data_IF_774220580805
#
_entry.id   IF_774220580805
#
_cell.length_a   1.000
_cell.length_b   1.000
_cell.length_c   1.000
_cell.angle_alpha   90.00
_cell.angle_beta   90.00
_cell.angle_gamma   90.00
#
_symmetry.space_group_name_H-M   'P 1'
#
loop_
_entity.id
_entity.type
_entity.pdbx_description
1 polymer ?
#
# COMPACT_ATOMS: atom_id res chain seq x y z
N UNK A 1 -38.76 35.72 -26.46
CA UNK A 1 -39.78 34.69 -27.46
C UNK A 1 -40.20 33.41 -27.19
N UNK A 2 -41.36 32.84 -27.20
CA UNK A 2 -42.37 31.83 -27.46
C UNK A 2 -41.67 30.29 -27.76
N UNK A 3 -42.59 29.72 -26.44
CA UNK A 3 -42.80 28.31 -26.41
C UNK A 3 -43.54 28.00 -27.48
N UNK A 4 -42.87 26.26 -28.10
CA UNK A 4 -43.37 25.20 -28.75
C UNK A 4 -43.60 24.45 -28.06
N UNK A 5 -45.52 23.47 -27.10
CA UNK A 5 -45.04 22.27 -26.58
C UNK A 5 -45.85 21.47 -28.33
N UNK A 6 -46.01 20.28 -27.66
CA UNK A 6 -47.03 19.15 -28.15
C UNK A 6 -46.77 18.28 -29.06
N UNK A 7 -47.36 16.60 -29.31
CA UNK A 7 -47.96 16.16 -27.90
C UNK A 7 -47.76 14.76 -27.84
N UNK A 8 -48.30 13.94 -26.64
CA UNK A 8 -48.36 12.52 -26.47
C UNK A 8 -49.69 12.10 -27.95
N UNK A 9 -49.34 10.22 -27.77
CA UNK A 9 -50.64 9.95 -28.50
C UNK A 9 -50.48 8.56 -28.25
N UNK A 10 -51.06 8.09 -26.85
CA UNK A 10 -51.73 6.69 -26.63
C UNK A 10 -52.52 6.23 -27.89
N UNK A 11 -51.85 4.68 -27.83
CA UNK A 11 -53.22 3.57 -28.10
C UNK A 11 -52.97 2.26 -27.61
N UNK A 12 -53.71 1.52 -27.21
CA UNK A 12 -54.26 0.31 -26.89
C UNK A 12 -54.42 -0.78 -27.66
N UNK A 13 -53.97 -1.50 -27.55
CA UNK A 13 -54.16 -3.01 -28.48
C UNK A 13 -54.18 -3.91 -28.13
N UNK A 14 -54.91 -5.13 -27.24
CA UNK A 14 -55.36 -6.45 -26.65
C UNK A 14 -55.53 -7.23 -27.85
N UNK A 15 -54.64 -8.08 -28.26
CA UNK A 15 -55.08 -9.73 -28.34
C UNK A 15 -54.72 -10.96 -28.49
N UNK A 16 -55.36 -11.87 -27.04
CA UNK A 16 -54.98 -12.93 -26.96
C UNK A 16 -55.07 -14.16 -28.11
N UNK A 17 -54.04 -14.66 -28.89
CA UNK A 17 -54.63 -16.44 -29.22
C UNK A 17 -53.60 -17.34 -28.45
N UNK A 18 -54.28 -18.35 -27.79
CA UNK A 18 -53.90 -19.48 -27.26
C UNK A 18 -53.78 -20.62 -27.95
N UNK A 19 -52.51 -21.50 -28.53
CA UNK A 19 -52.79 -22.99 -28.93
C UNK A 19 -52.35 -23.84 -28.13
N UNK A 20 -53.14 -24.84 -27.63
CA UNK A 20 -52.59 -25.76 -26.95
C UNK A 20 -52.46 -27.37 -27.55
N UNK A 21 -51.39 -28.22 -27.57
CA UNK A 21 -51.19 -29.53 -27.61
C UNK A 21 -49.72 -30.02 -27.85
N UNK A 22 -48.91 -30.78 -27.65
CA UNK A 22 -49.11 -32.19 -26.77
C UNK A 22 -47.82 -33.46 -26.80
N UNK A 23 -47.83 -33.68 -25.33
CA UNK A 23 -46.71 -34.47 -24.96
C UNK A 23 -46.29 -35.71 -26.02
N UNK A 24 -44.52 -35.43 -25.57
CA UNK A 24 -44.12 -36.80 -24.93
C UNK A 24 -43.32 -36.85 -23.84
N UNK A 25 -43.54 -38.40 -23.29
CA UNK A 25 -42.59 -38.52 -22.10
C UNK A 25 -41.44 -39.27 -22.32
N UNK A 26 -40.72 -38.53 -21.89
CA UNK A 26 -39.11 -39.25 -21.53
C UNK A 26 -38.34 -38.87 -19.76
N UNK A 27 -38.68 -39.88 -19.27
CA UNK A 27 -38.11 -39.97 -17.55
C UNK A 27 -36.74 -40.29 -17.86
N UNK A 28 -35.87 -39.23 -17.11
CA UNK A 28 -34.77 -39.34 -16.90
C UNK A 28 -34.94 -39.03 -15.63
N UNK A 29 -33.84 -40.13 -14.65
CA UNK A 29 -33.99 -39.44 -13.08
C UNK A 29 -32.99 -38.71 -13.05
N UNK A 30 -33.57 -37.47 -12.44
CA UNK A 30 -32.95 -36.56 -11.55
C UNK A 30 -32.53 -36.88 -10.04
N UNK A 31 -31.38 -37.47 -9.50
CA UNK A 31 -30.87 -37.38 -8.32
C UNK A 31 -30.52 -35.92 -8.38
N UNK A 32 -31.24 -35.63 -7.35
CA UNK A 32 -30.84 -34.40 -6.96
C UNK A 32 -29.95 -34.15 -5.52
N UNK A 33 -28.72 -33.65 -5.55
CA UNK A 33 -27.73 -33.19 -4.30
C UNK A 33 -28.21 -31.88 -4.96
N UNK A 34 -28.89 -31.55 -2.98
CA UNK A 34 -28.97 -29.92 -2.60
C UNK A 34 -27.77 -29.48 -2.11
N UNK A 35 -26.92 -29.16 -2.73
CA UNK A 35 -25.72 -28.48 -2.47
C UNK A 35 -26.12 -26.74 -2.36
N UNK A 36 -26.11 -26.06 -1.11
CA UNK A 36 -26.17 -24.66 -0.20
C UNK A 36 -24.77 -24.51 -1.35
N UNK A 37 -25.52 -23.33 -2.32
CA UNK A 37 -24.43 -22.64 -3.26
C UNK A 37 -24.41 -21.24 -2.15
N UNK A 38 -22.66 -21.43 -1.94
CA UNK A 38 -22.07 -20.24 -1.43
C UNK A 38 -21.58 -19.71 -2.96
N UNK A 39 -21.05 -18.38 -3.13
CA UNK A 39 -20.37 -17.71 -4.18
C UNK A 39 -19.38 -18.42 -4.27
N UNK A 40 -19.46 -19.32 -5.47
CA UNK A 40 -18.42 -20.10 -6.45
C UNK A 40 -17.14 -19.13 -6.20
N UNK A 41 -16.39 -19.99 -5.66
CA UNK A 41 -14.95 -19.46 -5.63
C UNK A 41 -14.01 -19.51 -6.37
N UNK A 42 -13.78 -18.10 -7.06
CA UNK A 42 -12.55 -18.25 -8.73
C UNK A 42 -11.61 -19.26 -8.37
N UNK A 43 -11.72 -20.89 -8.96
CA UNK A 43 -10.79 -21.79 -9.03
C UNK A 43 -9.37 -21.37 -9.45
N UNK A 44 -8.35 -21.53 -8.67
CA UNK A 44 -7.17 -21.02 -9.20
C UNK A 44 -6.34 -21.77 -9.92
N UNK A 45 -5.93 -21.06 -11.04
CA UNK A 45 -5.62 -21.65 -12.43
C UNK A 45 -4.28 -21.08 -12.30
N UNK A 46 -3.89 -22.54 -12.99
CA UNK A 46 -2.06 -22.19 -13.48
C UNK A 46 -1.07 -23.01 -12.38
N UNK A 47 -0.23 -23.36 -13.09
CA UNK A 47 1.11 -23.80 -11.99
C UNK A 47 2.37 -23.05 -11.86
N UNK A 48 2.69 -23.68 -10.82
CA UNK A 48 3.80 -22.55 -10.73
C UNK A 48 5.45 -22.91 -11.14
N UNK A 49 5.47 -24.08 -11.50
CA UNK A 49 6.52 -24.53 -12.63
C UNK A 49 5.92 -24.16 -13.85
N UNK A 50 7.44 -22.92 -14.23
CA UNK A 50 7.02 -22.96 -15.39
C UNK A 50 8.60 -23.05 -16.14
N UNK A 51 8.39 -23.97 -17.47
CA UNK A 51 9.36 -23.77 -18.24
C UNK A 51 10.00 -22.85 -19.20
N UNK A 52 11.31 -22.86 -19.28
CA UNK A 52 12.45 -21.99 -19.98
C UNK A 52 11.67 -21.82 -21.29
N UNK A 53 10.57 -22.68 -21.97
CA UNK A 53 10.72 -22.40 -23.49
C UNK A 53 9.10 -21.76 -23.18
N UNK A 54 9.26 -21.30 -22.26
CA UNK A 54 7.94 -20.34 -22.02
C UNK A 54 7.61 -19.39 -23.12
N UNK A 55 7.06 -18.48 -23.80
CA UNK A 55 7.05 -17.61 -24.80
C UNK A 55 6.11 -16.70 -24.55
N UNK A 56 5.96 -15.13 -24.32
CA UNK A 56 5.27 -14.33 -24.77
C UNK A 56 5.43 -12.91 -24.54
N UNK A 57 4.54 -12.29 -24.93
CA UNK A 57 4.68 -10.46 -24.57
C UNK A 57 4.12 -10.44 -23.10
N UNK A 58 4.31 -9.87 -21.73
CA UNK A 58 4.32 -9.61 -20.80
C UNK A 58 4.08 -8.57 -20.72
N UNK A 59 3.41 -7.11 -20.46
CA UNK A 59 3.12 -6.15 -20.24
C UNK A 59 2.61 -5.67 -18.79
N UNK A 60 3.39 -4.98 -18.63
CA UNK A 60 3.55 -4.67 -17.10
C UNK A 60 3.16 -3.21 -17.00
N UNK A 61 2.32 -3.31 -16.01
CA UNK A 61 1.83 -1.61 -15.65
C UNK A 61 2.30 -1.64 -14.11
N UNK A 62 3.53 -0.28 -13.60
CA UNK A 62 4.24 -0.22 -12.68
C UNK A 62 3.47 1.12 -12.34
N UNK A 63 4.28 1.72 -11.13
CA UNK A 63 4.11 2.77 -10.46
C UNK A 63 5.64 3.63 -10.72
N UNK A 64 5.50 4.67 -11.39
CA UNK A 64 6.75 5.71 -11.29
C UNK A 64 7.63 5.75 -10.20
N UNK A 65 8.30 4.87 -9.40
CA UNK A 65 9.25 5.27 -8.17
C UNK A 65 10.22 4.63 -9.18
N UNK A 66 11.79 5.12 -8.26
CA UNK A 66 12.56 4.39 -8.18
C UNK A 66 13.11 2.56 -8.28
N UNK A 67 12.43 1.82 -7.54
CA UNK A 67 11.90 -0.25 -7.40
C UNK A 67 11.51 0.26 -8.78
N UNK A 68 11.12 0.93 -10.00
CA UNK A 68 10.21 0.20 -11.10
C UNK A 68 12.28 0.27 -12.54
N UNK A 69 12.91 1.51 -11.91
CA UNK A 69 14.14 1.44 -12.75
C UNK A 69 14.95 0.00 -11.89
N UNK A 70 15.27 0.33 -11.06
CA UNK A 70 15.37 -1.61 -10.52
C UNK A 70 15.13 -2.49 -11.70
N UNK A 71 13.89 -2.44 -11.70
CA UNK A 71 13.27 -3.58 -12.01
C UNK A 71 13.21 -3.81 -13.48
N UNK A 72 13.62 -2.61 -14.00
CA UNK A 72 13.93 -2.51 -15.80
C UNK A 72 15.26 -2.91 -15.72
N UNK A 73 15.88 -2.55 -14.98
CA UNK A 73 17.14 -3.04 -15.07
C UNK A 73 17.57 -3.97 -15.22
N UNK A 74 16.84 -5.25 -14.22
CA UNK A 74 17.11 -6.87 -14.00
C UNK A 74 16.53 -7.12 -15.63
N UNK A 75 15.70 -6.99 -16.56
CA UNK A 75 14.83 -7.53 -17.46
C UNK A 75 15.68 -7.99 -18.25
N UNK A 76 17.22 -7.38 -18.42
CA UNK A 76 18.11 -8.19 -19.73
C UNK A 76 19.05 -9.32 -18.82
N UNK A 77 18.52 -9.75 -17.36
CA UNK A 77 19.54 -10.76 -16.49
C UNK A 77 18.35 -11.73 -16.95
N UNK A 78 16.94 -11.45 -16.57
CA UNK A 78 15.69 -12.62 -16.70
C UNK A 78 15.87 -13.04 -18.08
N UNK A 79 15.89 -12.39 -19.14
CA UNK A 79 15.78 -13.05 -20.49
C UNK A 79 17.09 -13.47 -20.90
N UNK A 80 18.35 -13.76 -19.94
CA UNK A 80 19.00 -14.67 -20.20
C UNK A 80 18.77 -16.36 -19.61
N UNK A 81 17.53 -16.01 -19.00
CA UNK A 81 16.86 -17.61 -18.06
C UNK A 81 15.83 -17.43 -19.25
N UNK A 82 14.94 -16.70 -19.93
CA UNK A 82 13.93 -16.83 -20.45
C UNK A 82 13.58 -16.19 -21.62
N UNK A 83 14.37 -16.76 -22.90
CA UNK A 83 14.71 -15.71 -23.60
C UNK A 83 13.50 -15.34 -24.80
N UNK A 84 12.20 -16.78 -24.77
CA UNK A 84 11.17 -16.12 -25.79
C UNK A 84 10.20 -15.26 -24.89
N UNK A 85 10.88 -14.76 -23.52
CA UNK A 85 9.46 -13.92 -23.08
C UNK A 85 9.84 -12.37 -23.30
N UNK A 86 8.93 -11.19 -24.14
CA UNK A 86 9.31 -10.04 -23.69
C UNK A 86 8.78 -9.09 -22.66
N UNK A 87 9.45 -8.31 -22.69
CA UNK A 87 8.76 -7.64 -20.98
C UNK A 87 8.78 -6.47 -21.91
N UNK A 88 7.46 -6.05 -21.42
CA UNK A 88 7.17 -4.58 -22.04
C UNK A 88 6.84 -3.59 -20.64
N UNK A 89 7.49 -2.69 -20.13
CA UNK A 89 7.43 -2.10 -19.05
C UNK A 89 6.62 -0.61 -19.00
N UNK A 90 5.31 -0.41 -18.77
CA UNK A 90 4.61 1.04 -18.78
C UNK A 90 4.36 1.65 -17.03
N UNK A 91 5.10 2.67 -17.01
CA UNK A 91 4.96 3.36 -15.60
C UNK A 91 4.37 4.92 -15.48
N UNK A 92 3.27 4.83 -14.77
CA UNK A 92 2.35 5.81 -14.17
C UNK A 92 2.47 6.77 -12.96
N UNK A 93 2.23 7.90 -12.50
CA UNK A 93 1.88 8.27 -11.26
C UNK A 93 1.17 7.77 -10.76
N UNK A 94 0.95 8.17 -9.37
CA UNK A 94 0.16 7.29 -8.48
C UNK A 94 -1.46 7.64 -8.73
N UNK A 95 -1.85 9.34 -9.32
CA UNK A 95 -2.23 9.44 -9.60
C UNK A 95 -3.56 8.87 -10.38
N UNK A 96 -2.35 8.07 -11.86
CA UNK A 96 -3.08 7.93 -13.06
C UNK A 96 -3.33 6.26 -12.92
N UNK A 97 -2.75 5.50 -12.00
CA UNK A 97 -2.67 4.50 -12.06
C UNK A 97 -3.77 3.97 -12.08
N UNK A 98 -5.11 3.61 -10.13
CA UNK A 98 -5.85 3.24 -10.31
C UNK A 98 -6.89 3.03 -11.67
N UNK A 99 -7.40 4.61 -12.06
CA UNK A 99 -8.53 4.54 -13.39
C UNK A 99 -7.79 3.77 -14.78
N UNK A 100 -6.06 4.16 -14.74
CA UNK A 100 -5.64 2.97 -15.67
C UNK A 100 -5.89 1.76 -15.42
N UNK A 101 -5.84 1.21 -14.45
CA UNK A 101 -5.89 -0.56 -14.12
C UNK A 101 -7.61 -0.78 -14.16
N UNK A 102 -8.66 -0.06 -13.02
CA UNK A 102 -10.04 -0.05 -13.59
C UNK A 102 -10.40 -0.11 -14.89
N UNK A 103 -9.92 0.61 -15.92
CA UNK A 103 -10.16 0.95 -17.44
C UNK A 103 -9.55 -0.48 -18.20
N UNK A 104 -8.55 -0.85 -17.81
CA UNK A 104 -7.88 -1.74 -18.56
C UNK A 104 -8.62 -3.07 -17.94
N UNK A 105 -9.40 -3.46 -16.52
CA UNK A 105 -9.82 -4.64 -16.23
C UNK A 105 -11.27 -4.81 -17.06
N UNK A 106 -11.87 -3.49 -17.72
CA UNK A 106 -13.41 -3.40 -18.17
C UNK A 106 -12.87 -3.54 -19.26
N UNK A 107 -11.76 -3.97 -19.93
CA UNK A 107 -11.67 -3.70 -21.62
C UNK A 107 -11.80 -5.33 -21.90
N UNK A 108 -12.41 -5.57 -23.50
CA UNK A 108 -12.49 -6.44 -24.05
C UNK A 108 -11.15 -7.14 -24.40
N UNK A 109 -10.70 -6.49 -24.53
CA UNK A 109 -8.91 -7.17 -24.56
C UNK A 109 -7.97 -7.04 -23.67
N UNK A 110 -7.03 -7.73 -23.07
CA UNK A 110 -6.39 -7.75 -22.15
C UNK A 110 -5.39 -6.40 -22.23
N UNK A 111 -5.05 -5.69 -21.22
CA UNK A 111 -4.02 -4.29 -21.83
C UNK A 111 -2.77 -5.11 -21.59
N UNK A 112 -2.81 -5.18 -19.61
CA UNK A 112 -1.30 -5.65 -19.37
C UNK A 112 -1.63 -6.71 -18.76
N UNK A 113 -0.81 -7.80 -18.60
CA UNK A 113 -0.47 -9.12 -18.07
C UNK A 113 -0.39 -9.45 -16.84
N UNK A 114 0.45 -8.47 -16.44
CA UNK A 114 0.91 -8.43 -14.86
C UNK A 114 0.83 -6.56 -14.25
N UNK A 115 0.64 -6.71 -13.04
CA UNK A 115 0.21 -5.42 -12.85
C UNK A 115 1.06 -5.19 -11.17
N UNK A 116 1.31 -4.03 -11.17
CA UNK A 116 1.66 -3.65 -9.26
C UNK A 116 0.06 -3.11 -8.73
N UNK A 117 -0.13 -4.03 -7.57
CA UNK A 117 -1.52 -2.93 -7.01
C UNK A 117 -1.30 -2.64 -5.32
N UNK A 118 -1.36 -1.50 -4.97
CA UNK A 118 -1.20 -1.07 -3.98
C UNK A 118 -2.52 -1.46 -2.85
N UNK A 119 -1.93 -1.65 -1.58
CA UNK A 119 -2.47 -2.09 -0.78
C UNK A 119 -4.01 -1.63 -0.54
N UNK A 120 -4.37 -0.47 -0.51
CA UNK A 120 -5.78 -0.13 -0.41
C UNK A 120 -6.23 -0.40 -1.62
N UNK A 121 -5.90 -1.23 -2.46
CA UNK A 121 -6.99 -1.52 -4.06
C UNK A 121 -7.52 -2.65 -4.01
N UNK A 122 -6.28 -3.87 -3.17
CA UNK A 122 -6.57 -5.50 -2.97
C UNK A 122 -7.50 -5.96 -2.85
N UNK A 123 -8.44 -5.53 -2.11
CA UNK A 123 -9.24 -6.38 -1.73
C UNK A 123 -10.45 -5.54 -2.74
N UNK A 124 -10.67 -5.01 -3.23
CA UNK A 124 -11.63 -4.09 -4.26
C UNK A 124 -11.33 -5.16 -5.69
N UNK A 125 -10.35 -5.06 -5.78
CA UNK A 125 -9.84 -5.56 -6.93
C UNK A 125 -10.27 -7.13 -6.80
N UNK A 126 -9.93 -7.85 -5.86
CA UNK A 126 -10.13 -9.39 -5.82
C UNK A 126 -11.51 -9.68 -5.72
N UNK A 127 -12.41 -8.95 -4.89
CA UNK A 127 -14.04 -8.91 -4.95
C UNK A 127 -14.47 -8.67 -6.48
N UNK A 128 -13.91 -7.90 -7.27
CA UNK A 128 -14.81 -7.57 -8.34
C UNK A 128 -14.25 -8.85 -9.47
N UNK A 129 -13.12 -9.60 -8.68
CA UNK A 129 -12.69 -10.97 -10.13
C UNK A 129 -11.60 -9.98 -10.80
N UNK A 130 -10.96 -9.04 -10.43
CA UNK A 130 -10.03 -8.55 -11.73
C UNK A 130 -8.61 -9.26 -11.21
N UNK A 131 -8.29 -9.93 -10.61
CA UNK A 131 -6.88 -10.65 -10.07
C UNK A 131 -7.28 -11.89 -10.51
N UNK A 132 -6.21 -13.09 -10.45
CA UNK A 132 -6.05 -14.21 -10.19
C UNK A 132 -5.74 -14.58 -9.00
N UNK A 133 -6.25 -15.54 -8.59
CA UNK A 133 -5.97 -16.41 -7.70
C UNK A 133 -4.15 -17.17 -7.61
N UNK A 134 -3.38 -17.06 -7.04
CA UNK A 134 -2.31 -17.48 -6.99
C UNK A 134 -1.48 -18.62 -6.32
N UNK A 135 -2.55 -18.83 -5.05
CA UNK A 135 -2.07 -19.78 -3.91
C UNK A 135 -1.69 -21.13 -5.25
N UNK A 136 -2.39 -21.91 -5.81
CA UNK A 136 -2.00 -22.54 -6.96
C UNK A 136 0.16 -22.54 -7.42
N UNK A 137 -0.14 -21.11 -8.13
CA UNK A 137 1.21 -20.70 -8.56
C UNK A 137 2.26 -20.97 -7.51
N UNK A 138 1.63 -20.47 -6.64
CA UNK A 138 3.10 -20.03 -5.21
C UNK A 138 3.59 -21.77 -4.91
N UNK A 139 2.30 -22.30 -4.54
CA UNK A 139 2.38 -23.78 -3.70
C UNK A 139 3.42 -25.01 -4.80
N UNK A 140 2.85 -24.63 -5.82
CA UNK A 140 3.86 -25.59 -6.82
C UNK A 140 5.19 -25.01 -7.72
N UNK A 141 5.53 -23.88 -7.16
CA UNK A 141 7.03 -23.36 -7.31
C UNK A 141 7.84 -23.83 -6.80
N UNK A 142 8.60 -24.77 -7.52
CA UNK A 142 9.91 -25.19 -6.75
C UNK A 142 10.77 -24.66 -6.04
N UNK A 143 11.25 -24.62 -4.70
CA UNK A 143 12.44 -23.60 -4.05
C UNK A 143 11.53 -22.68 -3.79
N UNK A 144 10.77 -21.90 -3.60
CA UNK A 144 10.23 -20.39 -4.24
C UNK A 144 10.26 -20.22 -2.84
N UNK A 145 9.80 -20.84 -1.54
CA UNK A 145 9.98 -20.41 -0.10
C UNK A 145 9.10 -18.91 0.49
N UNK A 146 7.67 -19.01 0.18
CA UNK A 146 6.75 -18.09 0.38
C UNK A 146 6.99 -17.60 2.20
N UNK A 147 7.17 -18.75 2.79
CA UNK A 147 7.37 -18.28 4.21
C UNK A 147 8.04 -17.30 4.45
N UNK A 148 9.48 -17.30 3.90
CA UNK A 148 10.43 -16.33 4.02
C UNK A 148 10.07 -14.73 3.78
N UNK A 149 8.70 -14.43 3.09
CA UNK A 149 8.42 -13.07 2.70
C UNK A 149 8.15 -12.59 4.36
N UNK A 150 7.86 -11.21 4.32
CA UNK A 150 7.39 -10.42 5.52
C UNK A 150 5.88 -10.95 6.03
N UNK A 151 5.12 -11.40 7.10
CA UNK A 151 4.22 -11.82 7.20
C UNK A 151 3.55 -10.68 6.75
N UNK A 152 3.42 -9.59 7.61
CA UNK A 152 2.54 -8.07 7.20
C UNK A 152 2.38 -7.78 5.72
N UNK A 153 3.12 -8.17 5.10
CA UNK A 153 3.50 -8.16 3.45
C UNK A 153 3.01 -9.38 2.37
N UNK A 154 2.31 -10.24 3.11
CA UNK A 154 1.78 -11.20 2.64
C UNK A 154 0.05 -11.64 3.21
N UNK A 155 -0.23 -10.53 4.35
CA UNK A 155 -1.39 -10.58 4.56
C UNK A 155 -2.33 -9.48 4.20
N UNK A 156 -1.46 -8.55 3.22
CA UNK A 156 -1.96 -7.33 2.65
C UNK A 156 -2.66 -7.84 1.48
N UNK A 157 -1.81 -9.29 0.67
CA UNK A 157 -2.29 -9.71 -0.32
C UNK A 157 -3.49 -10.52 -0.39
N UNK A 158 -3.53 -10.91 0.84
CA UNK A 158 -4.89 -12.54 1.37
C UNK A 158 -5.97 -11.80 1.18
N UNK A 159 -6.98 -11.92 0.26
CA UNK A 159 -8.46 -11.87 0.64
C UNK A 159 -9.02 -13.06 1.12
N UNK A 160 -9.78 -13.06 1.91
CA UNK A 160 -10.47 -14.04 2.53
C UNK A 160 -10.32 -15.63 2.43
N UNK A 161 -8.78 -15.60 2.80
CA UNK A 161 -8.00 -16.53 2.58
C UNK A 161 -7.38 -17.09 1.66
N UNK A 162 -7.77 -15.92 0.33
CA UNK A 162 -6.86 -16.59 -1.09
C UNK A 162 -6.03 -15.51 -1.45
N UNK A 163 -4.61 -16.06 -1.81
CA UNK A 163 -3.97 -15.05 -2.00
C UNK A 163 -3.30 -14.50 -3.55
N UNK A 164 -3.95 -13.05 -3.94
CA UNK A 164 -3.94 -12.51 -5.09
C UNK A 164 -3.10 -11.66 -5.41
N UNK A 165 -1.85 -11.62 -4.60
CA UNK A 165 -0.65 -10.34 -4.88
C UNK A 165 0.51 -11.52 -4.61
N UNK A 166 1.84 -10.97 -4.74
CA UNK A 166 3.01 -10.92 -4.46
C UNK A 166 3.93 -10.02 -3.80
N UNK A 167 4.39 -9.96 -2.90
CA UNK A 167 5.26 -8.85 -2.23
C UNK A 167 6.08 -8.25 -3.46
N UNK A 168 5.95 -7.23 -3.86
CA UNK A 168 6.86 -5.98 -4.80
C UNK A 168 7.96 -5.32 -4.06
N UNK A 169 7.50 -4.10 -3.36
CA UNK A 169 8.28 -3.11 -2.91
C UNK A 169 6.95 -2.72 -1.61
N UNK A 170 8.16 -2.28 -0.25
CA UNK A 170 7.14 -2.08 0.74
C UNK A 170 8.30 -0.78 1.30
N UNK A 171 7.44 -0.01 2.22
CA UNK A 171 7.57 0.88 2.92
C UNK A 171 7.02 1.16 3.96
N UNK A 172 7.91 1.29 4.89
CA UNK A 172 7.81 1.00 6.52
C UNK A 172 7.78 2.61 6.88
N UNK A 173 6.93 3.43 7.61
CA UNK A 173 7.27 4.70 7.86
C UNK A 173 8.33 4.91 9.26
N UNK A 174 9.24 5.22 9.33
CA UNK A 174 10.05 5.37 10.31
C UNK A 174 10.40 6.52 10.92
N UNK A 175 11.29 6.79 12.09
CA UNK A 175 11.30 8.26 12.89
C UNK A 175 12.65 8.59 12.07
N UNK A 176 12.76 9.32 11.43
CA UNK A 176 14.22 10.24 10.50
C UNK A 176 14.96 11.33 11.35
N UNK A 177 15.99 11.29 11.79
CA UNK A 177 16.09 12.51 12.58
C UNK A 177 17.59 12.97 12.21
N UNK A 178 17.54 14.43 12.64
CA UNK A 178 19.24 14.60 12.51
C UNK A 178 19.94 14.15 13.71
N UNK A 179 20.82 13.40 13.93
CA UNK A 179 21.76 12.82 14.40
C UNK A 179 22.68 13.99 15.79
N UNK A 180 22.68 14.98 14.93
CA UNK A 180 23.84 16.18 15.40
C UNK A 180 23.02 17.15 16.37
N UNK A 181 21.78 17.04 15.95
CA UNK A 181 20.78 18.28 16.80
C UNK A 181 20.24 17.49 17.71
N UNK A 182 19.75 16.24 17.86
CA UNK A 182 19.68 15.38 18.77
C UNK A 182 20.91 15.33 19.89
N UNK A 183 22.30 15.18 19.50
CA UNK A 183 22.93 15.72 20.42
C UNK A 183 23.15 16.58 21.17
N UNK A 184 23.40 17.94 20.34
CA UNK A 184 23.11 19.10 20.60
C UNK A 184 22.04 19.26 21.74
N UNK A 185 21.22 18.68 21.89
CA UNK A 185 20.13 19.18 22.69
C UNK A 185 19.71 18.21 23.67
N UNK A 186 20.87 17.47 24.01
CA UNK A 186 20.96 16.53 24.85
C UNK A 186 19.82 15.58 24.76
N UNK A 187 18.97 15.00 23.39
CA UNK A 187 17.67 14.32 23.56
C UNK A 187 18.59 13.06 23.08
N UNK A 188 17.61 12.29 23.62
CA UNK A 188 18.00 10.38 22.65
C UNK A 188 16.77 10.62 22.19
N UNK A 189 17.28 9.05 21.39
CA UNK A 189 15.56 8.96 20.03
C UNK A 189 14.49 8.31 21.07
N UNK A 190 12.73 9.17 20.88
CA UNK A 190 11.80 8.96 21.46
C UNK A 190 11.47 7.45 20.90
N UNK A 191 11.23 7.18 22.48
CA UNK A 191 10.80 5.54 22.67
C UNK A 191 8.66 5.41 23.11
N UNK A 192 8.23 6.86 23.43
CA UNK A 192 7.23 6.89 23.57
C UNK A 192 6.52 8.00 22.99
N UNK A 193 5.14 8.42 22.85
CA UNK A 193 4.32 9.41 22.55
C UNK A 193 4.87 10.60 23.39
N UNK A 194 5.22 10.76 24.77
CA UNK A 194 5.50 11.50 25.03
C UNK A 194 6.76 12.29 24.82
N UNK A 195 7.43 11.08 25.18
CA UNK A 195 8.99 11.41 24.40
C UNK A 195 8.96 12.24 22.79
N UNK A 196 8.83 11.68 21.65
CA UNK A 196 8.43 12.00 20.34
C UNK A 196 7.34 13.52 21.22
N UNK A 197 6.32 13.74 21.44
CA UNK A 197 6.26 15.47 21.84
C UNK A 197 7.29 16.11 22.06
N UNK A 198 7.89 15.69 23.18
CA UNK A 198 9.01 16.16 24.06
C UNK A 198 10.39 16.58 23.49
N UNK A 199 10.90 15.70 22.79
CA UNK A 199 11.78 16.31 22.19
C UNK A 199 11.80 16.77 20.69
N UNK A 200 10.35 16.98 19.80
CA UNK A 200 9.92 17.92 19.09
C UNK A 200 10.03 19.13 19.28
N UNK A 201 9.49 19.05 20.58
CA UNK A 201 9.58 20.60 21.34
C UNK A 201 11.00 21.32 21.52
N UNK A 202 12.16 20.34 21.88
CA UNK A 202 13.40 20.56 22.83
C UNK A 202 14.16 20.96 21.46
N UNK A 203 13.46 20.09 20.36
CA UNK A 203 14.71 20.78 18.95
C UNK A 203 13.83 21.87 18.32
N UNK A 204 13.00 22.44 18.65
CA UNK A 204 12.52 23.73 17.74
C UNK A 204 13.62 25.09 18.48
N UNK A 205 14.15 25.45 17.42
CA UNK A 205 14.79 26.66 17.45
C UNK A 205 14.71 27.28 16.57
N UNK A 206 14.04 28.98 16.97
CA UNK A 206 13.78 30.28 15.85
C UNK A 206 12.74 29.71 15.11
N UNK A 207 12.90 29.98 14.13
CA UNK A 207 11.83 29.69 12.65
C UNK A 207 12.50 28.10 12.76
N UNK A 208 13.42 27.18 12.91
CA UNK A 208 13.55 25.65 12.41
C UNK A 208 12.70 25.09 13.16
N UNK A 209 11.92 24.23 12.74
CA UNK A 209 11.29 23.27 13.55
C UNK A 209 11.97 21.67 14.00
N UNK A 210 11.73 21.45 15.10
CA UNK A 210 11.51 20.59 15.62
C UNK A 210 11.35 18.75 15.10
N UNK A 211 9.87 19.09 14.50
CA UNK A 211 9.35 18.12 13.31
C UNK A 211 8.73 18.80 12.06
N UNK A 212 9.05 18.28 10.92
CA UNK A 212 8.25 18.50 10.18
C UNK A 212 6.99 17.43 9.69
N UNK A 213 6.19 17.45 9.82
CA UNK A 213 4.89 16.79 10.04
C UNK A 213 4.14 17.03 8.33
N UNK A 214 3.21 15.87 7.97
CA UNK A 214 2.70 15.85 7.03
C UNK A 214 1.16 16.12 7.44
N UNK A 215 0.57 17.07 7.99
CA UNK A 215 -1.31 17.49 8.05
C UNK A 215 -2.03 17.31 6.78
N UNK A 216 -1.15 17.12 5.71
CA UNK A 216 -2.03 17.37 4.23
C UNK A 216 -3.13 16.68 3.90
N UNK A 217 -4.80 17.17 3.38
CA UNK A 217 -5.86 16.61 3.88
C UNK A 217 -5.96 15.56 3.08
N UNK A 218 -6.58 14.49 3.66
CA UNK A 218 -6.70 13.30 2.87
C UNK A 218 -5.42 11.55 3.67
N UNK A 219 -5.32 11.28 2.31
CA UNK A 219 -3.95 10.19 2.68
C UNK A 219 -3.17 10.75 3.81
N UNK A 220 -2.16 11.62 3.32
CA UNK A 220 -0.87 12.00 4.31
C UNK A 220 -1.15 11.89 5.58
N UNK A 221 -1.92 12.97 6.06
CA UNK A 221 -2.44 13.09 7.52
C UNK A 221 -2.94 11.93 7.77
N UNK A 222 -3.64 10.97 7.38
CA UNK A 222 -4.16 9.91 8.20
C UNK A 222 -2.76 8.53 8.17
N UNK A 223 -1.41 8.32 6.95
CA UNK A 223 -0.79 7.51 7.15
C UNK A 223 0.26 8.17 8.00
N UNK A 224 0.35 9.51 8.38
CA UNK A 224 1.39 10.12 9.81
C UNK A 224 0.65 9.89 10.43
N UNK A 225 -0.68 10.49 10.91
CA UNK A 225 -1.15 10.42 12.56
C UNK A 225 -1.83 8.73 13.07
N UNK A 226 -1.40 8.00 11.70
CA UNK A 226 -1.29 6.18 12.14
C UNK A 226 -0.27 6.11 12.98
N UNK A 227 0.86 6.73 12.86
CA UNK A 227 2.25 6.10 13.49
C UNK A 227 1.69 6.81 14.96
N UNK A 228 1.29 8.02 15.10
CA UNK A 228 0.65 8.87 16.60
C UNK A 228 -0.37 7.68 17.33
N UNK A 229 -0.66 7.21 16.08
CA UNK A 229 -1.86 6.26 17.30
C UNK A 229 -1.52 5.06 17.69
N UNK A 230 -0.39 4.41 17.26
CA UNK A 230 0.21 3.54 17.64
C UNK A 230 0.91 3.63 18.92
N UNK A 231 1.93 4.75 18.54
CA UNK A 231 2.43 5.31 19.83
C UNK A 231 1.54 5.38 20.74
N UNK A 232 0.74 5.97 20.78
CA UNK A 232 -0.32 6.05 22.22
C UNK A 232 -1.09 4.81 22.31
N UNK A 233 -0.34 3.81 21.89
CA UNK A 233 -0.96 2.23 22.29
C UNK A 233 -2.61 1.68 21.61
N UNK A 234 -2.67 2.69 20.45
CA UNK A 234 -4.00 2.17 19.86
C UNK A 234 -3.50 1.45 18.58
N UNK A 235 -5.09 1.26 17.44
CA UNK A 235 -4.89 0.31 16.70
C UNK A 235 -6.22 0.99 15.84
N UNK A 236 -6.08 1.12 14.65
CA UNK A 236 -7.34 1.20 13.40
C UNK A 236 -7.94 0.50 13.01
N UNK A 237 -8.04 -1.07 13.53
CA UNK A 237 -8.72 -2.04 13.47
C UNK A 237 -8.42 -2.51 14.86
N UNK A 238 -9.33 -3.40 15.31
CA UNK A 238 -9.52 -4.15 16.88
C UNK A 238 -9.31 -6.26 16.10
N UNK A 239 -9.02 -6.84 16.64
CA UNK A 239 -8.66 -8.21 16.54
C UNK A 239 -9.55 -9.08 15.99
N UNK A 240 -11.49 -8.51 16.14
CA UNK A 240 -11.85 -9.41 15.37
C UNK A 240 -12.60 -8.47 13.65
N UNK A 241 -11.48 -7.53 13.51
CA UNK A 241 -11.36 -6.37 12.31
C UNK A 241 -12.51 -5.61 12.48
N UNK A 242 -12.48 -5.00 13.59
CA UNK A 242 -13.73 -3.92 13.71
C UNK A 242 -13.24 -2.32 13.81
N UNK A 243 -13.45 -1.64 13.28
CA UNK A 243 -12.93 0.06 12.88
C UNK A 243 -12.60 0.44 14.31
N UNK A 244 -11.58 1.01 14.80
CA UNK A 244 -11.69 1.59 16.03
C UNK A 244 -10.71 3.05 16.36
N UNK A 245 -11.23 4.11 15.40
CA UNK A 245 -10.74 5.31 15.01
C UNK A 245 -11.29 6.52 16.74
N UNK A 246 -12.24 5.94 16.98
CA UNK A 246 -13.19 6.65 17.82
C UNK A 246 -12.63 6.33 19.73
N UNK A 247 -11.11 5.93 20.45
CA UNK A 247 -11.03 5.44 21.41
C UNK A 247 -9.83 6.32 22.30
N UNK A 248 -9.92 6.42 23.37
CA UNK A 248 -9.02 7.30 24.44
C UNK A 248 -7.72 7.23 23.91
N UNK A 249 -7.09 6.10 23.20
CA UNK A 249 -5.49 6.11 22.62
C UNK A 249 -5.36 6.36 21.42
N UNK A 250 -6.53 7.12 20.57
CA UNK A 250 -6.84 7.91 19.21
C UNK A 250 -7.00 9.49 19.40
N UNK A 251 -7.86 9.52 20.75
CA UNK A 251 -7.73 11.01 21.35
C UNK A 251 -6.63 11.51 21.93
N UNK A 252 -5.83 10.83 22.67
CA UNK A 252 -4.35 10.80 23.23
C UNK A 252 -3.54 11.55 21.45
N UNK A 253 -3.70 10.27 20.86
CA UNK A 253 -2.75 10.66 19.52
C UNK A 253 -3.44 12.21 19.18
N UNK A 254 -3.80 12.08 18.90
CA UNK A 254 -4.40 13.51 17.46
C UNK A 254 -4.34 14.43 18.90
N UNK A 255 -4.78 14.85 19.76
CA UNK A 255 -4.18 15.56 21.18
C UNK A 255 -2.51 16.21 20.45
N UNK A 256 -1.67 14.99 20.86
CA UNK A 256 -0.55 14.95 20.71
C UNK A 256 -0.27 15.18 19.13
N UNK A 257 -0.83 15.10 18.18
CA UNK A 257 -0.41 15.18 17.26
C UNK A 257 -0.27 17.29 16.81
N UNK A 258 -1.69 17.35 17.23
CA UNK A 258 -2.40 19.03 17.14
C UNK A 258 -1.46 20.03 17.87
N UNK A 259 -0.73 19.47 19.28
CA UNK A 259 -0.31 20.02 19.94
C UNK A 259 0.99 19.89 19.26
N UNK A 260 1.89 19.25 18.86
CA UNK A 260 2.90 19.06 18.47
C UNK A 260 3.05 19.99 16.94
N UNK A 261 1.96 19.79 16.38
CA UNK A 261 2.40 20.67 14.76
C UNK A 261 1.89 22.34 15.18
N UNK A 262 0.89 22.70 16.52
CA UNK A 262 0.77 24.26 16.59
C UNK A 262 2.42 24.47 17.60
N UNK A 263 3.28 23.79 18.14
CA UNK A 263 4.08 23.99 19.00
C UNK A 263 5.61 23.65 18.29
N UNK A 264 6.05 22.82 17.44
CA UNK A 264 7.33 22.30 17.08
C UNK A 264 7.18 21.78 15.50
N UNK A 265 6.14 21.88 14.81
CA UNK A 265 6.39 21.93 13.26
C UNK A 265 6.66 23.29 13.21
N UNK A 266 6.67 23.64 11.71
CA UNK A 266 6.52 24.18 10.49
C UNK A 266 5.77 25.14 10.38
N UNK A 267 5.33 27.04 10.50
CA UNK A 267 4.19 27.52 10.59
C UNK A 267 3.99 27.40 8.93
N UNK A 268 2.54 27.30 9.36
CA UNK A 268 1.55 27.15 7.67
C UNK A 268 2.19 26.13 6.87
N UNK A 269 2.40 24.71 7.71
CA UNK A 269 2.49 23.75 7.17
C UNK A 269 1.16 22.73 7.07
N UNK A 270 0.22 23.27 7.30
CA UNK A 270 -1.24 22.21 6.95
C UNK A 270 -1.48 21.73 5.48
N UNK A 271 -0.72 22.03 4.75
CA UNK A 271 -0.70 21.24 3.14
C UNK A 271 0.11 20.49 2.84
N UNK A 272 1.48 20.32 3.86
CA UNK A 272 2.14 19.78 3.72
C UNK A 272 1.91 18.19 3.56
N UNK A 273 3.03 17.40 2.46
CA UNK A 273 3.11 16.45 2.45
C UNK A 273 4.29 15.76 2.71
N UNK A 274 4.66 14.21 1.63
CA UNK A 274 5.56 13.93 2.22
C UNK A 274 6.96 14.59 1.57
N UNK A 275 6.53 15.16 0.66
CA UNK A 275 8.06 16.24 -0.30
C UNK A 275 8.26 16.86 0.36
N UNK A 276 7.12 17.76 0.49
CA UNK A 276 7.89 19.40 1.60
C UNK A 276 8.31 18.81 2.95
N UNK A 277 8.07 17.57 4.05
CA UNK A 277 8.54 17.26 5.16
C UNK A 277 9.78 16.66 4.43
N UNK A 278 10.12 16.20 3.71
CA UNK A 278 11.52 15.83 2.93
C UNK A 278 12.36 16.68 2.53
N UNK A 279 12.27 17.91 2.22
CA UNK A 279 12.66 19.02 1.66
C UNK A 279 12.77 19.44 2.87
N UNK A 280 11.94 20.18 3.82
CA UNK A 280 12.10 20.75 5.11
C UNK A 280 13.11 20.39 5.81
N UNK A 281 13.77 18.87 5.60
CA UNK A 281 14.73 18.21 6.68
C UNK A 281 15.60 17.85 5.94
N UNK A 282 15.97 17.74 4.72
CA UNK A 282 17.04 17.88 3.81
C UNK A 282 17.98 19.64 3.71
N UNK A 283 17.07 20.63 3.62
CA UNK A 283 17.47 21.69 4.05
C UNK A 283 17.63 22.22 5.31
N UNK A 284 17.60 21.20 6.32
CA UNK A 284 17.97 21.51 7.57
C UNK A 284 16.63 22.40 8.76
N UNK A 285 16.16 22.75 7.45
CA UNK A 285 14.54 23.31 8.05
C UNK A 285 13.59 23.14 9.32
N UNK A 286 13.78 21.43 9.17
CA UNK A 286 13.57 21.13 10.29
C UNK A 286 14.94 19.64 10.99
N UNK A 287 14.44 19.19 12.00
CA UNK A 287 15.32 18.23 12.87
C UNK A 287 15.04 16.71 12.40
N UNK A 288 13.55 16.85 12.42
CA UNK A 288 13.15 15.69 12.20
C UNK A 288 11.78 15.32 11.33
N UNK A 289 11.66 13.88 11.32
CA UNK A 289 10.44 13.78 10.41
C UNK A 289 9.48 12.46 10.82
N UNK A 290 8.47 11.97 10.51
CA UNK A 290 7.73 10.43 10.88
C UNK A 290 7.43 10.71 9.09
N UNK A 291 8.54 9.36 8.42
CA UNK A 291 8.03 9.51 6.59
C UNK A 291 8.65 7.84 6.27
N UNK A 292 8.92 8.05 5.14
CA UNK A 292 9.49 6.41 4.29
C UNK A 292 10.80 6.10 4.85
N UNK A 293 11.12 5.13 5.23
CA UNK A 293 12.40 4.39 5.23
C UNK A 293 13.24 4.56 4.11
N UNK A 294 12.77 4.64 2.94
CA UNK A 294 13.68 4.86 1.57
C UNK A 294 13.85 6.14 0.97
N UNK A 295 13.35 7.30 2.10
CA UNK A 295 13.70 8.37 1.38
C UNK A 295 15.21 8.31 2.61
N UNK A 296 16.09 8.14 3.49
CA UNK A 296 17.28 7.97 4.50
C UNK A 296 18.61 7.83 3.14
N UNK A 297 18.66 7.06 2.07
CA UNK A 297 19.75 7.47 1.28
C UNK A 297 19.52 8.58 0.43
N UNK A 298 18.77 9.09 -0.35
CA UNK A 298 18.22 10.25 -0.73
C UNK A 298 18.80 11.44 0.06
N UNK A 299 18.21 11.80 1.53
CA UNK A 299 18.92 12.63 2.16
C UNK A 299 20.41 12.82 2.48
N UNK A 300 20.91 11.47 2.48
CA UNK A 300 22.38 11.56 3.21
C UNK A 300 23.55 11.40 2.07
N UNK A 301 23.00 11.69 0.56
CA UNK A 301 23.69 11.96 -0.58
C UNK A 301 24.39 13.00 -0.61
N UNK A 302 25.58 13.29 -0.79
CA UNK A 302 26.36 14.23 -0.82
C UNK A 302 25.56 15.78 -1.76
N UNK A 303 25.47 16.20 -0.97
CA UNK A 303 24.66 17.90 -2.02
C UNK A 303 23.42 17.68 -1.82
N UNK A 304 22.49 16.78 -1.16
CA UNK A 304 21.05 16.52 -0.92
C UNK A 304 20.32 17.74 -0.09
N UNK A 305 21.46 18.74 0.73
CA UNK A 305 21.64 19.60 1.66
C UNK A 305 22.15 20.10 2.66
N UNK A 306 21.87 20.88 3.35
CA UNK A 306 22.94 20.93 4.69
C UNK A 306 22.56 19.79 5.82
N UNK A 307 21.82 18.63 5.62
CA UNK A 307 21.54 17.82 6.69
C UNK A 307 22.14 16.70 6.00
N UNK A 308 22.97 16.56 4.73
CA UNK A 308 23.43 15.13 4.14
C UNK A 308 24.54 14.49 5.15
N UNK A 309 24.47 13.41 5.05
CA UNK A 309 25.32 12.60 6.13
C UNK A 309 24.78 12.68 7.57
N UNK A 310 23.81 13.50 8.03
CA UNK A 310 23.63 13.53 9.32
C UNK A 310 21.94 12.60 9.76
N UNK A 311 21.60 12.44 8.73
CA UNK A 311 20.22 12.03 9.38
C UNK A 311 20.20 10.74 9.41
N UNK A 312 19.54 10.16 10.37
CA UNK A 312 19.36 8.74 10.98
C UNK A 312 17.95 8.02 10.63
N UNK A 313 17.89 6.78 10.66
CA UNK A 313 16.61 6.08 11.28
C UNK A 313 16.13 5.21 12.15
N UNK A 314 15.36 5.69 12.48
CA UNK A 314 14.29 4.81 13.91
C UNK A 314 13.33 4.12 13.84
N UNK A 315 12.88 3.14 14.75
CA UNK A 315 11.66 2.76 14.77
C UNK A 315 10.68 3.81 15.17
N UNK A 316 9.54 4.00 14.97
CA UNK A 316 8.30 4.56 15.87
C UNK A 316 8.33 4.15 16.70
N UNK A 317 7.92 5.25 17.85
CA UNK A 317 8.25 5.49 19.38
C UNK A 317 6.83 4.58 19.27
N UNK A 318 7.08 3.97 20.51
CA UNK A 318 5.85 2.21 20.24
C UNK A 318 6.40 0.82 19.80
N UNK A 319 6.91 0.80 19.02
CA UNK A 319 7.14 -0.03 17.72
C UNK A 319 6.48 -0.42 16.86
N UNK A 320 5.45 -0.02 16.37
CA UNK A 320 4.39 -0.27 15.44
C UNK A 320 4.26 0.98 14.65
N UNK A 321 4.39 0.32 13.74
CA UNK A 321 4.45 1.54 12.21
C UNK A 321 3.31 1.49 11.22
N UNK A 322 2.85 2.33 10.26
CA UNK A 322 1.79 2.33 9.32
C UNK A 322 3.23 1.86 8.29
N UNK A 323 2.48 0.64 7.44
CA UNK A 323 3.02 -0.29 6.52
C UNK A 323 2.30 0.49 5.05
N UNK A 324 2.94 0.93 4.50
CA UNK A 324 2.83 1.07 2.86
C UNK A 324 3.18 -0.02 2.22
N UNK A 325 2.55 -0.86 0.92
CA UNK A 325 3.19 -1.61 0.47
C UNK A 325 2.29 -1.94 -1.04
N UNK A 326 3.48 -2.56 -1.88
CA UNK A 326 2.85 -2.57 -3.75
C UNK A 326 2.97 -4.19 -3.88
N UNK A 327 2.37 -5.09 -4.27
CA UNK A 327 2.34 -6.00 -4.54
C UNK A 327 2.15 -6.35 -6.17
N UNK A 328 2.82 -7.66 -6.83
CA UNK A 328 2.56 -8.32 -8.02
C UNK A 328 0.93 -8.94 -8.22
N UNK A 329 0.29 -8.62 -9.24
CA UNK A 329 -0.68 -9.03 -9.17
C UNK A 329 -0.89 -9.83 -11.13
N UNK A 330 -1.41 -10.65 -11.01
CA UNK A 330 -1.94 -10.72 -12.41
C UNK A 330 -3.28 -11.30 -12.92
N UNK A 331 -4.08 -9.79 -13.82
CA UNK A 331 -5.08 -9.63 -14.11
C UNK A 331 -6.03 -11.23 -14.54
N UNK A 332 -6.84 -11.30 -14.14
CA UNK A 332 -7.63 -13.12 -14.65
C UNK A 332 -8.06 -12.37 -15.71
N UNK A 333 -8.11 -11.46 -16.98
CA UNK A 333 -8.26 -11.16 -18.26
C UNK A 333 -6.81 -11.47 -18.59
N UNK A 334 -5.42 -11.60 -18.47
CA UNK A 334 -4.37 -11.77 -18.66
C UNK A 334 -4.35 -12.64 -20.00
N UNK A 335 -3.25 -12.54 -20.71
CA UNK A 335 -3.43 -13.07 -22.22
C UNK A 335 -2.05 -13.94 -22.27
N UNK A 336 -1.04 -13.66 -21.19
CA UNK A 336 0.12 -14.69 -20.48
C UNK A 336 0.19 -15.23 -19.50
N UNK A 337 -0.48 -15.47 -19.05
CA UNK A 337 -0.30 -15.45 -17.46
C UNK A 337 0.88 -16.24 -17.05
N UNK A 338 1.09 -17.48 -17.75
CA UNK A 338 2.56 -18.45 -17.33
C UNK A 338 3.46 -17.73 -17.51
N UNK A 339 3.81 -16.48 -18.30
CA UNK A 339 5.16 -15.76 -18.47
C UNK A 339 4.77 -14.78 -17.45
N UNK A 340 4.03 -14.02 -17.08
CA UNK A 340 4.20 -13.53 -16.19
C UNK A 340 4.21 -13.91 -14.88
N UNK A 341 4.05 -14.79 -14.70
CA UNK A 341 4.27 -15.60 -13.35
C UNK A 341 5.85 -16.33 -13.51
N UNK A 342 6.15 -16.54 -14.44
CA UNK A 342 7.66 -16.61 -15.01
C UNK A 342 8.29 -15.30 -14.45
N UNK A 343 8.16 -14.67 -14.48
CA UNK A 343 8.61 -13.13 -14.19
C UNK A 343 8.66 -12.72 -12.91
N UNK A 344 7.32 -12.87 -12.24
CA UNK A 344 7.07 -12.68 -10.73
C UNK A 344 8.16 -13.37 -10.05
N UNK A 345 7.54 -15.16 -9.88
CA UNK A 345 8.88 -15.95 -9.56
C UNK A 345 10.06 -15.57 -9.58
N UNK A 346 10.76 -15.20 -10.83
CA UNK A 346 11.48 -14.72 -10.52
C UNK A 346 12.26 -13.64 -10.00
N UNK A 347 11.70 -12.81 -10.25
CA UNK A 347 11.82 -11.23 -10.03
C UNK A 347 12.01 -11.17 -8.43
N UNK A 348 10.90 -11.86 -7.73
CA UNK A 348 10.54 -12.65 -6.22
C UNK A 348 11.27 -13.19 -5.39
N UNK A 349 12.34 -14.44 -6.16
CA UNK A 349 12.95 -15.20 -5.58
C UNK A 349 14.37 -14.62 -5.19
N UNK A 350 14.77 -15.59 -4.03
CA UNK A 350 15.94 -14.97 -2.88
C UNK A 350 16.91 -14.41 -3.64
N UNK A 351 17.95 -14.82 -4.94
CA UNK A 351 18.88 -14.38 -5.30
C UNK A 351 18.86 -12.67 -5.76
N UNK A 352 17.64 -12.82 -6.85
CA UNK A 352 17.15 -11.69 -7.20
C UNK A 352 16.79 -10.82 -6.40
N UNK A 353 15.74 -10.75 -5.04
CA UNK A 353 15.93 -9.84 -4.23
C UNK A 353 16.56 -9.08 -3.36
N UNK A 354 17.64 -10.31 -3.14
CA UNK A 354 18.95 -9.34 -2.67
C UNK A 354 20.06 -8.68 -3.50
N UNK A 355 20.02 -8.90 -5.25
CA UNK A 355 20.12 -8.20 -6.24
C UNK A 355 19.53 -6.92 -6.30
N UNK A 356 17.79 -6.76 -6.58
CA UNK A 356 17.46 -5.73 -6.24
C UNK A 356 17.61 -4.87 -4.77
N UNK A 357 17.63 -5.79 -3.98
CA UNK A 357 18.15 -4.71 -2.77
C UNK A 357 19.43 -3.93 -2.63
N UNK A 358 20.32 -4.83 -3.16
CA UNK A 358 21.53 -4.36 -3.11
C UNK A 358 21.42 -3.05 -4.02
N UNK A 359 20.80 -2.94 -5.12
CA UNK A 359 20.52 -1.58 -6.33
C UNK A 359 19.78 -0.39 -5.37
N UNK A 360 19.33 -0.86 -4.19
CA UNK A 360 18.35 0.35 -3.60
C UNK A 360 17.34 -0.01 -2.94
N UNK A 361 16.65 -1.45 -3.74
CA UNK A 361 14.96 -1.68 -3.35
C UNK A 361 14.86 -2.16 -2.30
N UNK A 362 13.25 -2.06 -1.66
CA UNK A 362 13.00 -2.70 -0.98
C UNK A 362 12.78 -4.28 -0.75
N UNK A 363 13.51 -4.78 0.34
CA UNK A 363 13.53 -6.62 0.84
C UNK A 363 11.75 -6.63 0.86
N UNK A 364 11.95 -7.69 0.64
CA UNK A 364 10.43 -8.22 0.59
C UNK A 364 10.49 -9.82 1.58
N UNK A 365 11.59 -9.86 1.28
CA UNK A 365 12.34 -11.15 2.01
C UNK A 365 13.10 -11.07 3.78
N UNK A 366 12.51 -11.98 4.44
CA UNK A 366 13.93 -11.78 5.57
C UNK A 366 15.11 -12.19 5.41
N UNK A 367 15.23 -13.42 4.59
CA UNK A 367 16.65 -13.98 4.64
C UNK A 367 17.48 -12.51 3.64
N UNK A 368 16.83 -12.01 3.01
CA UNK A 368 17.17 -10.94 2.08
C UNK A 368 18.34 -9.46 3.38
N UNK A 369 17.72 -9.53 4.25
CA UNK A 369 17.64 -8.29 5.28
C UNK A 369 19.04 -9.12 5.91
N UNK A 370 19.21 -9.58 6.08
CA UNK A 370 20.29 -11.21 7.24
C UNK A 370 21.61 -11.58 5.80
N UNK A 371 21.05 -11.20 4.37
CA UNK A 371 22.14 -11.31 3.68
C UNK A 371 23.64 -10.64 3.73
N UNK A 372 24.98 -11.00 3.68
CA UNK A 372 25.96 -10.20 3.79
C UNK A 372 26.57 -9.65 2.92
N UNK A 373 25.56 -9.64 1.27
CA UNK A 373 26.16 -8.70 0.49
C UNK A 373 24.88 -7.54 0.63
N UNK A 374 23.60 -7.96 1.16
CA UNK A 374 22.60 -6.43 1.64
C UNK A 374 23.16 -5.64 2.71
N UNK A 375 23.74 -6.36 3.81
CA UNK A 375 23.93 -5.67 5.30
C UNK A 375 25.24 -4.79 4.93
N UNK A 376 26.18 -5.19 4.27
CA UNK A 376 28.09 -4.74 3.52
C UNK A 376 27.42 -3.62 2.37
N UNK A 377 26.48 -3.71 2.36
CA UNK A 377 26.50 -2.83 0.81
C UNK A 377 26.08 -1.31 1.12
N UNK A 378 25.80 -0.22 0.08
CA UNK A 378 25.67 1.19 0.22
C UNK A 378 25.73 1.64 1.72
N UNK A 379 24.17 0.84 2.09
CA UNK A 379 23.23 1.67 3.18
C UNK A 379 23.73 1.07 4.50
N UNK A 380 24.68 -0.30 4.60
CA UNK A 380 24.76 -0.11 6.02
C UNK A 380 24.02 -1.54 6.77
N UNK A 381 24.61 -2.04 7.38
CA UNK A 381 24.14 -2.68 8.59
C UNK A 381 22.75 -2.65 9.22
N UNK A 382 23.32 -1.43 10.12
CA UNK A 382 22.44 -0.11 11.03
C UNK A 382 21.10 0.06 10.39
N UNK A 383 20.86 0.18 9.03
CA UNK A 383 20.18 0.69 8.04
C UNK A 383 19.51 -0.69 7.82
N UNK A 384 19.44 -1.60 7.01
CA UNK A 384 18.89 -2.73 7.17
C UNK A 384 18.09 -3.94 8.66
N UNK A 385 19.19 -3.98 9.38
CA UNK A 385 18.57 -3.96 10.54
C UNK A 385 17.45 -3.13 11.12
N UNK A 386 17.13 -1.68 10.82
CA UNK A 386 16.25 -0.81 11.38
C UNK A 386 15.08 -1.09 10.02
N UNK A 387 15.28 -1.04 8.97
CA UNK A 387 14.21 -2.10 8.19
C UNK A 387 13.36 -3.07 8.50
N UNK A 388 14.39 -4.11 8.98
CA UNK A 388 13.46 -5.33 9.26
C UNK A 388 12.69 -5.31 10.56
N UNK A 389 13.25 -4.32 11.62
CA UNK A 389 12.62 -4.04 12.83
C UNK A 389 11.23 -3.63 12.34
N UNK A 390 11.48 -2.71 11.47
CA UNK A 390 9.95 -1.96 11.35
C UNK A 390 9.36 -2.59 10.70
N UNK A 391 9.56 -3.35 9.62
CA UNK A 391 8.35 -4.64 9.16
C UNK A 391 7.91 -6.10 9.98
N UNK A 392 8.60 -6.01 11.00
CA UNK A 392 7.80 -6.71 11.61
C UNK A 392 6.88 -6.85 12.04
N UNK A 393 6.51 -5.53 12.67
CA UNK A 393 5.15 -4.99 13.51
C UNK A 393 4.31 -3.66 12.19
N UNK A 394 4.59 -4.27 11.37
CA UNK A 394 3.96 -2.45 10.44
C UNK A 394 2.66 -3.27 10.64
N UNK A 395 1.67 -2.14 10.27
CA UNK A 395 0.11 -2.63 10.17
C UNK A 395 -0.21 -1.53 8.79
N UNK A 396 -1.27 -2.24 7.87
CA UNK A 396 -1.60 -1.23 7.19
C UNK A 396 -2.83 -0.12 7.46
N UNK A 397 -3.18 0.88 6.50
CA UNK A 397 -4.12 2.01 6.99
C UNK A 397 -5.86 1.17 6.63
N UNK A 398 -5.54 0.02 5.77
CA UNK A 398 -7.09 -0.36 5.72
C UNK A 398 -7.03 -1.79 5.25
N UNK A 399 -7.55 -2.46 5.60
CA UNK A 399 -8.07 -3.96 5.42
C UNK A 399 -9.18 -4.37 5.41
N UNK A 400 -9.96 -3.35 4.72
CA UNK A 400 -11.49 -3.56 4.16
C UNK A 400 -11.61 -3.19 2.73
N UNK A 401 -13.09 -3.30 2.06
CA UNK A 401 -13.27 -2.39 1.34
C UNK A 401 -13.19 -1.29 0.87
N UNK A 402 -12.52 -0.68 -0.16
CA UNK A 402 -13.02 0.84 -0.30
C UNK A 402 -12.12 1.79 0.37
N UNK A 403 -10.93 1.18 0.79
CA UNK A 403 -9.76 1.65 1.31
C UNK A 403 -9.45 2.78 1.12
N UNK A 404 -9.26 2.93 -0.59
CA UNK A 404 -9.15 4.58 -0.78
C UNK A 404 -9.54 5.42 -0.19
N UNK A 405 -11.16 5.36 -0.35
CA UNK A 405 -12.22 6.35 0.40
C UNK A 405 -12.14 6.60 1.61
N UNK A 406 -12.07 5.32 2.32
CA UNK A 406 -12.12 5.53 3.58
C UNK A 406 -10.63 6.00 4.22
N UNK A 407 -9.71 5.65 3.44
CA UNK A 407 -8.34 6.70 3.76
C UNK A 407 -8.62 8.37 3.76
N UNK A 408 -8.90 8.56 2.71
CA UNK A 408 -9.12 10.39 2.07
C UNK A 408 -10.65 10.33 2.97
N UNK A 409 -11.57 9.88 3.20
CA UNK A 409 -12.44 10.02 4.28
C UNK A 409 -12.14 10.42 5.99
N UNK A 410 -11.36 9.92 6.09
CA UNK A 410 -10.58 9.90 7.82
C UNK A 410 -9.76 10.92 7.79
N UNK A 411 -8.72 10.96 7.03
CA UNK A 411 -7.86 11.92 7.05
C UNK A 411 -8.22 13.27 6.80
N UNK A 412 -9.53 13.45 6.10
CA UNK A 412 -10.65 14.78 5.88
C UNK A 412 -10.96 15.21 7.50
N UNK A 413 -11.22 14.41 8.33
CA UNK A 413 -11.77 14.55 9.31
C UNK A 413 -10.65 14.92 10.16
N UNK A 414 -9.38 14.20 10.53
CA UNK A 414 -8.09 14.56 11.13
C UNK A 414 -7.61 15.91 10.54
N UNK A 415 -7.84 16.24 9.24
CA UNK A 415 -7.21 17.41 8.94
C UNK A 415 -8.07 18.81 9.33
N UNK A 416 -9.45 18.55 9.51
CA UNK A 416 -10.26 19.83 10.20
C UNK A 416 -10.02 19.95 11.51
N UNK A 417 -9.38 18.79 12.19
CA UNK A 417 -9.13 18.94 13.80
C UNK A 417 -8.00 19.95 14.16
N UNK A 418 -6.95 19.14 12.64
CA UNK A 418 -5.64 19.97 13.11
C UNK A 418 -5.79 21.66 12.44
N UNK A 419 -6.65 21.96 11.58
CA UNK A 419 -6.96 23.38 11.15
C UNK A 419 -7.60 24.15 11.98
N UNK A 420 -8.21 23.39 13.42
CA UNK A 420 -8.98 24.16 14.15
C UNK A 420 -10.65 24.38 14.01
N UNK A 421 -10.98 23.55 12.62
CA UNK A 421 -12.82 23.61 12.45
C UNK A 421 -13.12 22.92 13.29
N UNK A 422 -12.48 21.45 13.58
CA UNK A 422 -13.32 20.15 14.25
C UNK A 422 -12.95 20.34 15.62
N UNK A 423 -13.26 20.32 16.93
CA UNK A 423 -12.88 19.50 17.70
C UNK A 423 -12.05 18.15 17.78
N UNK A 424 -11.39 17.25 18.49
CA UNK A 424 -10.71 16.11 18.57
C UNK A 424 -12.25 15.00 18.71
N UNK A 425 -12.49 15.28 19.93
CA UNK A 425 -13.93 14.57 19.48
C UNK A 425 -14.83 14.65 18.51
N UNK A 426 -15.55 15.32 18.06
CA UNK A 426 -16.56 15.51 17.02
C UNK A 426 -15.47 15.10 15.77
N UNK A 427 -14.11 15.33 15.33
CA UNK A 427 -13.60 14.98 14.53
C UNK A 427 -13.19 13.07 14.46
N UNK A 428 -12.82 12.50 15.87
CA UNK A 428 -12.84 10.98 15.64
C UNK A 428 -14.28 10.56 15.70
N UNK A 429 -15.03 11.18 16.11
CA UNK A 429 -16.60 10.40 16.00
C UNK A 429 -16.82 10.51 14.35
N UNK A 430 -16.50 11.52 13.92
CA UNK A 430 -16.85 11.54 12.51
C UNK A 430 -16.12 11.03 11.82
N UNK A 431 -14.57 10.32 11.58
CA UNK A 431 -13.98 9.70 11.30
C UNK A 431 -14.33 7.94 10.95
N UNK A 432 -14.50 7.78 12.70
CA UNK A 432 -15.26 6.34 12.88
C UNK A 432 -16.74 5.83 12.11
N UNK A 433 -17.48 7.40 12.17
CA UNK A 433 -18.88 7.08 11.44
C UNK A 433 -18.58 6.71 10.16
N UNK A 434 -17.89 8.21 9.02
CA UNK A 434 -17.45 7.74 7.48
C UNK A 434 -16.90 6.88 7.79
N UNK A 435 -15.86 5.62 8.20
CA UNK A 435 -15.12 4.39 7.60
C UNK A 435 -16.10 3.23 7.90
N UNK A 436 -16.77 3.45 9.28
CA UNK A 436 -17.76 1.98 9.08
C UNK A 436 -18.87 2.25 8.42
N UNK A 437 -19.52 3.31 7.73
CA UNK A 437 -19.79 3.23 6.84
C UNK A 437 -19.54 3.21 5.06
N UNK A 438 -18.76 2.99 5.04
CA UNK A 438 -17.65 3.16 3.61
C UNK A 438 -17.25 1.71 3.63
N UNK A 439 -17.03 1.04 5.38
CA UNK A 439 -16.54 -0.72 4.86
C UNK A 439 -17.56 -1.23 5.17
N UNK A 440 -18.66 -0.86 6.13
CA UNK A 440 -19.12 -1.63 7.00
C UNK A 440 -20.76 -2.15 5.93
#
# INVERSE_FOLDING_TARGET
MRFAQIPTKRRRGKTRTAFLAMFAAGALVLSGCAGSGGPEQAEATGTGEVSTDTSGTVRILMENVPDTDIVKSMVTDFNAEYPDIDIQIESLTFDQMRDKLVSSFQSSSPTYDLIVVDNPWMVDFANAKFLQPLDARIDSTPDYDAADFFTPLTDITTVDGVRYGVPFYNYALGYLYNSDDLAAADQQVPTTLDELVSTSKALKSGDRAGIAMQPQRGYKIFEEWGNWLFAAGGSIYDADGNITLNTPEAKRALEAYIDTYNTAAPANSLSWGMDEAQRSVAANQAATMINYNWQLPALNEPGSGPAAGKIKLAPIPGGKQVLGSWSWAIPANSATPDAAWAFVSWITAKPNDVVRTEKGGAAIRKSTLQDPAVLQGQFGEDYYRTVEQLLQDAAPLTQGPSGEEMIQAVGTELNEAVAGKKSVDDALAAAQAEAEKIQG
#
